data_IF_411949627256
#
_entry.id   IF_411949627256
#
_cell.length_a   1.000
_cell.length_b   1.000
_cell.length_c   1.000
_cell.angle_alpha   90.00
_cell.angle_beta   90.00
_cell.angle_gamma   90.00
#
_symmetry.space_group_name_H-M   'P 1'
#
loop_
_entity.id
_entity.type
_entity.pdbx_description
1 polymer ?
#
# COMPACT_ATOMS: atom_id res chain seq x y z
N UNK A 1 18.31 -12.18 4.08
CA UNK A 1 17.00 -11.89 4.59
C UNK A 1 16.24 -10.39 4.69
N UNK A 2 14.84 -10.15 4.05
CA UNK A 2 15.01 -9.00 3.83
C UNK A 2 14.18 -8.68 5.38
N UNK A 3 14.39 -7.66 5.47
CA UNK A 3 13.81 -6.81 7.13
C UNK A 3 12.97 -5.88 6.65
N UNK A 4 11.81 -5.81 7.15
CA UNK A 4 11.13 -4.49 6.95
C UNK A 4 11.13 -4.19 8.40
N UNK A 5 10.86 -3.04 8.72
CA UNK A 5 10.61 -2.22 10.07
C UNK A 5 9.75 -1.05 10.23
N UNK A 6 8.86 -1.17 10.83
CA UNK A 6 7.76 0.12 10.99
C UNK A 6 8.47 0.70 12.41
N UNK A 7 8.75 2.29 12.18
CA UNK A 7 9.20 3.22 13.59
C UNK A 7 8.95 4.49 13.32
N UNK A 8 8.47 5.28 14.94
CA UNK A 8 8.28 6.36 14.78
C UNK A 8 9.67 7.31 15.25
N UNK A 9 9.48 8.40 14.08
CA UNK A 9 11.02 9.15 14.44
C UNK A 9 10.29 10.50 13.74
N UNK A 10 11.07 11.33 15.30
CA UNK A 10 10.62 13.06 14.96
C UNK A 10 8.43 13.14 15.27
N UNK A 11 7.68 12.21 15.40
CA UNK A 11 6.41 12.33 15.30
C UNK A 11 6.12 11.90 13.51
N UNK A 12 7.16 11.19 13.25
CA UNK A 12 6.97 10.66 11.56
C UNK A 12 6.40 9.30 11.27
N UNK A 13 6.13 8.64 10.73
CA UNK A 13 6.03 7.11 10.55
C UNK A 13 6.89 6.69 9.48
N UNK A 14 8.33 6.06 9.96
CA UNK A 14 9.03 5.45 8.69
C UNK A 14 9.10 4.52 8.69
N UNK A 15 9.39 3.49 7.38
CA UNK A 15 9.34 2.57 6.79
C UNK A 15 11.02 2.49 7.03
N UNK A 16 11.70 1.24 7.27
CA UNK A 16 13.02 0.94 6.98
C UNK A 16 13.18 -0.33 5.91
N UNK A 17 13.35 -0.32 5.14
CA UNK A 17 13.81 -1.52 4.26
C UNK A 17 14.92 -1.88 3.67
N UNK A 18 15.65 -2.72 4.41
CA UNK A 18 17.00 -3.62 3.91
C UNK A 18 16.94 -4.32 2.66
N UNK A 19 17.67 -4.06 1.99
CA UNK A 19 17.95 -5.14 0.31
C UNK A 19 19.23 -4.90 0.67
N UNK A 20 19.61 -6.70 0.58
CA UNK A 20 20.69 -7.41 0.70
C UNK A 20 20.92 -7.85 -0.89
N UNK A 21 20.26 -7.76 -2.24
CA UNK A 21 20.32 -7.78 -3.45
C UNK A 21 21.96 -6.92 -3.89
N UNK A 22 21.38 -5.91 -3.36
CA UNK A 22 23.00 -5.24 -3.78
C UNK A 22 24.20 -5.51 -3.62
N UNK A 23 24.15 -6.40 -2.51
CA UNK A 23 25.56 -6.90 -1.94
C UNK A 23 26.93 -7.30 -2.88
N UNK A 24 26.18 -8.06 -4.05
CA UNK A 24 26.77 -8.79 -4.77
C UNK A 24 27.18 -7.97 -5.88
N UNK A 25 26.54 -6.72 -6.21
CA UNK A 25 27.10 -6.09 -7.80
C UNK A 25 27.71 -4.80 -6.92
N UNK A 26 27.57 -4.07 -6.18
CA UNK A 26 27.35 -3.22 -5.69
C UNK A 26 28.38 -2.77 -4.33
N UNK A 27 28.15 -3.81 -2.94
CA UNK A 27 28.70 -3.74 -2.15
C UNK A 27 28.29 -3.35 -0.82
N UNK A 28 27.47 -2.17 -1.11
CA UNK A 28 26.72 -1.30 0.08
C UNK A 28 25.27 -2.14 0.09
N UNK A 29 25.21 -2.40 1.16
CA UNK A 29 24.02 -2.55 2.23
C UNK A 29 22.99 -1.28 1.73
N UNK A 30 22.28 -1.42 0.86
CA UNK A 30 20.88 -0.79 0.76
C UNK A 30 19.76 -0.30 1.73
N UNK A 31 20.12 0.40 3.09
CA UNK A 31 19.25 1.02 3.82
C UNK A 31 18.28 2.13 2.60
N UNK A 32 16.95 1.24 2.95
CA UNK A 32 16.03 2.39 2.00
C UNK A 32 15.33 2.96 3.57
N UNK A 33 15.22 4.08 3.54
CA UNK A 33 14.58 4.59 4.61
C UNK A 33 13.57 5.39 4.08
N UNK A 34 12.30 5.37 4.27
CA UNK A 34 10.92 6.53 3.60
C UNK A 34 10.01 6.85 4.86
N UNK A 35 10.18 8.10 4.85
CA UNK A 35 8.80 8.80 5.51
C UNK A 35 7.32 8.51 4.80
N UNK A 36 6.38 8.13 5.99
CA UNK A 36 5.45 7.97 5.09
C UNK A 36 4.73 9.36 5.55
N UNK A 37 3.21 9.91 4.59
CA UNK A 37 2.85 11.05 4.56
C UNK A 37 2.15 11.04 5.89
N UNK A 38 1.78 11.72 6.48
CA UNK A 38 0.87 12.38 7.46
C UNK A 38 -0.38 11.44 7.40
N UNK A 39 -0.97 11.79 6.57
CA UNK A 39 -2.81 11.32 6.35
C UNK A 39 -2.76 9.29 5.91
N UNK A 40 -1.09 8.93 5.43
CA UNK A 40 -1.22 7.68 5.63
C UNK A 40 -0.83 7.26 6.37
N UNK A 41 -0.05 7.39 7.50
CA UNK A 41 0.75 7.33 8.70
C UNK A 41 -0.41 7.05 9.88
N UNK A 42 -1.10 8.35 9.69
CA UNK A 42 -2.30 8.21 10.26
C UNK A 42 -3.62 7.09 10.30
N UNK A 43 -3.89 6.48 9.07
CA UNK A 43 -4.41 5.23 8.99
C UNK A 43 -3.75 4.21 9.69
N UNK A 44 -2.51 4.45 9.02
CA UNK A 44 -1.67 3.20 9.47
C UNK A 44 -1.74 2.49 11.04
N UNK A 45 -1.43 4.10 12.16
CA UNK A 45 -1.50 3.64 13.26
C UNK A 45 -3.08 3.83 13.70
N UNK A 46 -4.09 4.51 13.28
CA UNK A 46 -5.43 3.39 13.38
C UNK A 46 -5.29 2.42 13.62
N UNK A 47 -5.33 1.68 12.79
CA UNK A 47 -5.47 0.19 11.99
C UNK A 47 -4.53 -0.08 13.26
N UNK A 48 -2.93 0.15 13.93
CA UNK A 48 -2.45 -0.54 14.61
C UNK A 48 -3.30 -0.26 16.26
N UNK A 49 -3.27 0.46 16.33
CA UNK A 49 -3.76 1.03 17.62
C UNK A 49 -4.99 0.70 17.97
N UNK A 50 -6.44 0.70 17.18
CA UNK A 50 -7.54 0.30 16.87
C UNK A 50 -7.85 -1.24 16.60
N UNK A 51 -7.86 -1.47 15.37
CA UNK A 51 -8.29 -2.44 14.55
C UNK A 51 -7.50 -4.08 15.40
N UNK A 52 -5.88 -4.25 15.84
CA UNK A 52 -5.31 -4.55 15.82
C UNK A 52 -5.70 -5.08 17.53
N UNK A 53 -5.58 -4.49 18.26
CA UNK A 53 -6.38 -5.04 19.84
C UNK A 53 -7.90 -5.46 19.94
N UNK A 54 -8.48 -4.92 19.38
CA UNK A 54 -10.26 -5.48 18.88
C UNK A 54 -10.04 -6.96 18.45
N UNK A 55 -9.28 -7.37 17.58
CA UNK A 55 -8.92 -8.22 16.41
C UNK A 55 -8.13 -9.39 17.71
N UNK A 56 -7.46 -9.12 18.10
CA UNK A 56 -6.14 -9.94 19.44
C UNK A 56 -7.69 -10.70 20.33
N UNK A 57 -8.25 -9.49 20.76
CA UNK A 57 -10.13 -10.10 21.84
C UNK A 57 -10.59 -11.29 21.11
N UNK A 58 -11.09 -11.01 19.98
CA UNK A 58 -11.62 -11.69 19.39
C UNK A 58 -11.26 -12.74 19.04
N UNK A 59 -9.58 -12.95 18.42
CA UNK A 59 -8.67 -13.94 18.14
C UNK A 59 -8.98 -15.22 19.49
N UNK A 60 -8.54 -14.23 20.73
CA UNK A 60 -8.71 -14.72 22.04
C UNK A 60 -9.57 -15.39 22.55
N UNK A 61 -10.83 -15.03 22.54
CA UNK A 61 -12.49 -15.90 22.47
C UNK A 61 -12.19 -16.99 21.69
N UNK A 62 -11.89 -17.03 20.78
CA UNK A 62 -11.64 -18.47 19.85
C UNK A 62 -10.48 -19.36 20.31
N UNK A 63 -9.53 -18.76 20.55
CA UNK A 63 -8.04 -19.50 20.93
C UNK A 63 -7.75 -18.85 22.56
N UNK A 64 -7.61 -19.63 23.53
CA UNK A 64 -6.91 -18.45 24.64
C UNK A 64 -4.92 -18.55 24.16
N UNK A 65 -4.70 -17.56 24.67
CA UNK A 65 -3.31 -17.55 24.59
C UNK A 65 -2.73 -17.23 23.06
N UNK A 66 -3.86 -17.23 22.11
CA UNK A 66 -3.30 -17.03 20.69
C UNK A 66 -2.33 -15.58 20.68
N UNK A 67 -1.62 -15.58 19.54
CA UNK A 67 -0.98 -13.87 19.32
C UNK A 67 -1.48 -13.43 18.17
N UNK A 68 -1.06 -12.26 17.88
CA UNK A 68 -1.35 -11.61 16.43
C UNK A 68 -0.55 -12.12 15.56
N UNK A 69 -0.78 -12.33 14.36
CA UNK A 69 0.52 -12.30 12.96
C UNK A 69 1.29 -11.04 13.19
N UNK A 70 2.62 -11.44 13.30
CA UNK A 70 3.50 -10.29 12.98
C UNK A 70 3.38 -9.73 11.44
N UNK A 71 2.72 -10.07 10.51
CA UNK A 71 2.05 -9.26 9.44
C UNK A 71 0.78 -8.62 9.19
N UNK A 72 1.17 -7.40 8.86
CA UNK A 72 -0.07 -6.36 8.83
C UNK A 72 -1.63 -6.62 8.04
N UNK A 73 -1.18 -7.53 7.19
CA UNK A 73 -1.88 -7.90 6.48
C UNK A 73 -1.91 -9.61 6.17
N UNK A 74 -2.88 -9.82 7.29
CA UNK A 74 -3.01 -11.11 7.47
C UNK A 74 -4.52 -11.52 7.62
N UNK A 75 -5.23 -12.47 7.82
CA UNK A 75 -6.64 -12.52 8.20
C UNK A 75 -6.62 -13.29 10.08
N UNK A 76 -7.76 -12.74 10.35
CA UNK A 76 -7.84 -12.75 11.87
C UNK A 76 -7.53 -14.52 12.33
N UNK A 77 -6.90 -15.31 11.35
CA UNK A 77 -6.61 -17.00 12.14
C UNK A 77 -5.22 -16.64 12.26
N UNK A 78 -4.34 -15.71 11.66
CA UNK A 78 -3.04 -15.42 11.54
C UNK A 78 -2.30 -15.59 10.16
N UNK A 79 -3.39 -16.48 9.14
CA UNK A 79 -2.91 -16.59 7.77
C UNK A 79 -2.48 -15.21 7.09
N UNK A 80 -1.12 -14.97 6.67
CA UNK A 80 -1.26 -14.13 5.43
C UNK A 80 -1.90 -13.66 4.03
N UNK A 81 -2.06 -12.99 4.14
CA UNK A 81 -3.05 -12.31 2.92
C UNK A 81 -2.35 -13.49 1.57
N UNK A 82 -3.16 -13.64 0.78
CA UNK A 82 -2.47 -14.21 -0.58
C UNK A 82 -2.43 -12.93 -1.72
N UNK A 83 -2.05 -12.88 -2.53
CA UNK A 83 -1.82 -11.47 -3.37
C UNK A 83 -2.72 -11.11 -3.75
N UNK A 84 -3.63 -11.72 -4.57
CA UNK A 84 -4.96 -11.82 -5.08
C UNK A 84 -6.17 -11.18 -3.80
N UNK A 85 -5.92 -10.84 -2.49
CA UNK A 85 -6.49 -10.64 -1.87
C UNK A 85 -6.64 -8.93 -1.66
N UNK A 86 -5.60 -8.25 -1.89
CA UNK A 86 -5.35 -7.16 -2.25
C UNK A 86 -6.31 -6.70 -3.12
N UNK A 87 -6.34 -7.14 -4.00
CA UNK A 87 -7.33 -6.79 -5.90
C UNK A 87 -8.38 -7.07 -5.15
N UNK A 88 -9.12 -8.25 -4.78
CA UNK A 88 -9.90 -8.59 -4.37
C UNK A 88 -11.16 -7.62 -3.46
N UNK A 89 -10.22 -7.58 -2.35
CA UNK A 89 -10.86 -6.04 -1.73
C UNK A 89 -11.07 -4.58 -2.54
N UNK A 90 -10.19 -4.30 -2.96
CA UNK A 90 -10.30 -3.07 -3.74
C UNK A 90 -11.21 -2.82 -4.97
N UNK A 91 -11.72 -4.25 -5.27
CA UNK A 91 -12.42 -4.08 -6.69
C UNK A 91 -14.16 -4.12 -5.75
N UNK A 92 -14.17 -4.44 -4.51
CA UNK A 92 -15.29 -4.65 -3.82
C UNK A 92 -15.44 -3.20 -2.99
N UNK A 93 -14.57 -2.66 -2.86
CA UNK A 93 -14.37 -0.92 -2.64
C UNK A 93 -14.77 -0.32 -3.80
N UNK A 94 -14.24 -0.58 -5.26
CA UNK A 94 -15.02 0.25 -6.17
C UNK A 94 -16.41 -0.31 -6.51
N UNK A 95 -16.55 -1.16 -6.40
CA UNK A 95 -18.36 -2.12 -6.29
C UNK A 95 -19.33 -1.00 -5.03
N UNK A 96 -18.47 -0.70 -4.48
CA UNK A 96 -19.38 -0.42 -3.07
C UNK A 96 -19.08 1.39 -3.55
N UNK A 97 -18.61 1.97 -4.07
CA UNK A 97 -18.21 3.32 -4.46
C UNK A 97 -18.83 4.07 -5.47
N UNK A 98 -19.75 2.79 -6.28
CA UNK A 98 -20.35 3.06 -7.78
C UNK A 98 -18.92 3.67 -8.82
N UNK A 99 -17.70 3.04 -8.49
CA UNK A 99 -16.79 3.38 -9.79
C UNK A 99 -16.05 2.20 -10.38
N UNK A 100 -15.58 2.07 -11.42
CA UNK A 100 -15.17 1.70 -12.32
C UNK A 100 -14.00 0.54 -11.49
N UNK A 101 -13.55 -0.68 -11.77
CA UNK A 101 -13.13 -1.64 -10.98
C UNK A 101 -11.79 -1.31 -11.82
N UNK A 102 -10.69 -1.06 -10.69
CA UNK A 102 -9.45 -0.76 -11.40
C UNK A 102 -8.74 -1.56 -11.45
N UNK A 103 -7.80 -1.99 -12.01
CA UNK A 103 -6.42 -3.28 -12.39
C UNK A 103 -5.54 -2.63 -11.15
N UNK A 104 -4.95 -3.42 -10.64
CA UNK A 104 -3.71 -3.67 -9.36
C UNK A 104 -2.62 -2.40 -9.90
N UNK A 105 -2.44 -2.95 -11.50
CA UNK A 105 -1.52 -1.21 -12.05
C UNK A 105 -1.74 -0.04 -11.77
N UNK A 106 -3.20 0.00 -12.64
CA UNK A 106 -3.55 1.21 -12.37
C UNK A 106 -3.86 2.00 -10.86
N UNK A 107 -4.37 1.24 -9.61
CA UNK A 107 -3.64 2.02 -8.14
C UNK A 107 -2.48 2.24 -8.19
N UNK A 108 -1.65 1.87 -8.38
CA UNK A 108 0.10 2.30 -8.58
C UNK A 108 -0.16 3.31 -9.26
N UNK A 109 -0.20 3.36 -10.68
CA UNK A 109 -0.28 4.79 -11.55
C UNK A 109 -1.02 5.75 -10.78
N UNK A 110 -2.62 5.72 -10.56
CA UNK A 110 -3.35 6.57 -9.87
C UNK A 110 -2.28 7.23 -8.43
N UNK A 111 -2.00 6.43 -7.44
CA UNK A 111 -0.85 6.81 -6.50
C UNK A 111 -0.20 7.38 -6.80
N UNK A 112 0.50 6.98 -7.89
CA UNK A 112 1.77 8.08 -8.43
C UNK A 112 1.52 9.49 -8.67
N UNK A 113 0.22 9.13 -9.63
CA UNK A 113 -0.43 10.74 -10.62
C UNK A 113 -0.38 11.55 -9.42
N UNK A 114 -1.37 11.36 -7.95
CA UNK A 114 -1.52 11.84 -6.73
C UNK A 114 -0.56 12.19 -6.21
N UNK A 115 0.41 11.61 -6.19
CA UNK A 115 1.69 11.93 -5.36
C UNK A 115 2.60 13.01 -6.03
N UNK A 116 1.99 12.90 -7.25
CA UNK A 116 2.96 13.81 -8.34
C UNK A 116 2.11 15.35 -7.90
N UNK A 117 1.00 15.16 -7.71
CA UNK A 117 0.00 16.26 -8.07
C UNK A 117 -0.22 17.02 -6.70
N UNK A 118 -0.29 15.99 -5.40
CA UNK A 118 -0.89 16.42 -4.30
C UNK A 118 -0.01 16.45 -2.80
N UNK A 119 1.65 16.43 -3.38
CA UNK A 119 2.09 16.48 -2.31
C UNK A 119 3.07 17.15 -2.59
N UNK A 120 4.01 17.73 -1.40
CA UNK A 120 4.98 18.82 -1.10
C UNK A 120 6.47 17.99 -1.91
N UNK A 121 7.24 19.22 -2.49
CA UNK A 121 8.29 18.07 -3.02
C UNK A 121 9.54 17.57 -2.10
N UNK A 122 9.02 17.76 -0.87
CA UNK A 122 10.02 17.17 0.39
C UNK A 122 9.11 16.06 0.91
N UNK A 123 7.76 16.03 0.58
CA UNK A 123 6.85 14.50 1.01
C UNK A 123 7.45 13.57 -0.64
N UNK A 124 7.33 14.14 -1.90
CA UNK A 124 7.40 13.31 -2.90
C UNK A 124 9.06 12.72 -2.44
N UNK A 125 9.78 13.21 -1.96
CA UNK A 125 11.39 12.78 -2.24
C UNK A 125 10.66 11.23 -1.11
N UNK A 126 9.90 10.86 -0.19
CA UNK A 126 9.94 9.91 0.00
C UNK A 126 9.47 8.95 -0.47
N UNK A 127 8.74 9.02 -1.93
CA UNK A 127 8.78 8.02 -2.92
C UNK A 127 9.57 8.03 -3.80
N UNK A 128 10.25 6.35 -4.55
CA UNK A 128 10.52 6.29 -5.31
C UNK A 128 9.81 6.03 -6.65
N UNK A 129 9.50 7.18 -7.12
CA UNK A 129 8.68 7.49 -8.75
C UNK A 129 9.12 7.17 -9.69
N UNK A 130 10.72 7.20 -9.83
CA UNK A 130 11.46 6.70 -11.30
C UNK A 130 11.43 4.94 -11.85
N UNK A 131 11.10 4.16 -10.23
CA UNK A 131 10.89 3.08 -10.67
C UNK A 131 9.38 2.63 -11.18
N UNK A 132 8.61 3.36 -10.95
CA UNK A 132 6.90 3.51 -11.40
C UNK A 132 7.02 3.75 -13.50
N UNK A 133 8.07 4.92 -13.49
CA UNK A 133 7.84 5.47 -15.30
C UNK A 133 8.75 3.83 -15.78
N UNK A 134 9.20 2.77 -15.26
CA UNK A 134 9.65 1.90 -16.22
C UNK A 134 8.55 1.03 -16.26
N UNK A 135 7.30 1.23 -15.89
CA UNK A 135 6.13 0.72 -16.06
C UNK A 135 5.37 1.36 -17.15
N UNK A 136 5.37 2.38 -17.53
CA UNK A 136 5.06 3.29 -18.79
C UNK A 136 4.86 2.45 -20.04
N UNK A 137 5.79 1.24 -20.52
CA UNK A 137 5.32 0.52 -21.27
C UNK A 137 4.21 -0.24 -21.53
N UNK A 138 3.38 -0.75 -20.86
CA UNK A 138 2.70 -1.79 -20.30
C UNK A 138 1.33 -1.81 -20.16
N UNK A 139 0.86 -0.09 -20.28
CA UNK A 139 -0.62 0.20 -20.58
C UNK A 139 -0.14 1.48 -21.19
N UNK A 140 -0.53 1.60 -22.36
CA UNK A 140 -0.91 2.85 -22.91
C UNK A 140 -1.91 3.95 -22.34
N UNK A 141 -0.94 5.16 -22.04
CA UNK A 141 -2.04 6.18 -21.39
C UNK A 141 -3.71 6.30 -22.52
N UNK A 142 -3.63 5.93 -23.48
CA UNK A 142 -4.46 6.12 -24.20
C UNK A 142 -6.08 5.00 -23.68
N UNK A 143 -5.63 3.82 -23.16
CA UNK A 143 -6.30 3.08 -22.64
C UNK A 143 -6.84 3.47 -21.34
N UNK A 144 -6.05 4.23 -20.52
CA UNK A 144 -6.61 4.60 -18.87
C UNK A 144 -7.55 5.68 -19.40
N UNK A 145 -7.37 6.46 -20.36
CA UNK A 145 -8.34 7.74 -21.19
C UNK A 145 -9.73 6.88 -21.20
N UNK A 146 -9.27 5.86 -22.42
CA UNK A 146 -10.40 5.16 -22.96
C UNK A 146 -11.37 4.43 -21.81
N UNK A 147 -11.14 3.97 -20.91
CA UNK A 147 -11.15 3.34 -19.53
C UNK A 147 -12.16 4.16 -18.61
N UNK A 148 -11.30 5.29 -18.52
CA UNK A 148 -12.18 6.32 -17.52
C UNK A 148 -12.66 6.98 -18.01
N UNK A 149 -12.87 7.47 -19.37
CA UNK A 149 -14.02 8.17 -19.87
C UNK A 149 -15.31 7.06 -20.66
N UNK A 150 -15.12 5.63 -20.86
CA UNK A 150 -15.85 4.47 -21.08
C UNK A 150 -16.77 4.73 -19.10
N UNK A 151 -16.06 4.77 -18.29
CA UNK A 151 -16.36 4.80 -16.65
C UNK A 151 -17.52 6.55 -16.84
N UNK A 152 -17.23 7.22 -17.40
CA UNK A 152 -17.44 8.37 -17.28
C UNK A 152 -18.49 8.54 -18.00
N UNK A 153 -18.75 8.28 -19.27
CA UNK A 153 -19.93 8.30 -20.05
C UNK A 153 -21.33 7.30 -19.58
N UNK A 154 -21.02 6.50 -18.27
CA UNK A 154 -21.92 6.24 -17.88
C UNK A 154 -22.91 7.16 -16.87
N UNK A 155 -24.01 8.21 -17.74
CA UNK A 155 -24.45 9.44 -16.97
C UNK A 155 -25.30 7.90 -16.26
N UNK A 156 -25.47 9.29 -14.73
CA UNK A 156 -26.65 8.00 -14.45
C UNK A 156 -27.85 7.75 -14.66
N UNK A 157 -28.67 6.44 -14.47
CA UNK A 157 -30.16 6.52 -14.81
C UNK A 157 -30.37 5.43 -13.41
#
# INVERSE_FOLDING_TARGET
TRRRSMLIWEKMLMIHVRYRKSAEQTGKDGDNIRFVPAAIAELVLTFLAVVQPLRLVFLRQARPNALLSPYLFSKIDGTVWQDETVSKCLSRACARAEVPVFKVAWWRQAAASITKEKFTARERANFDLEELDTVEEAAEEDDLLVDLAEGSNHSFR
#
